data_IF_023631809438
#
_entry.id   IF_023631809438
#
_cell.length_a   1.000
_cell.length_b   1.000
_cell.length_c   1.000
_cell.angle_alpha   90.00
_cell.angle_beta   90.00
_cell.angle_gamma   90.00
#
_symmetry.space_group_name_H-M   'P 1'
#
loop_
_entity.id
_entity.type
_entity.pdbx_description
1 polymer ?
#
# COMPACT_ATOMS: atom_id res chain seq x y z
N UNK A 1 14.43 -8.98 16.97
CA UNK A 1 14.87 -8.26 16.08
C UNK A 1 14.63 -6.68 15.98
N UNK A 2 13.01 -6.83 16.64
CA UNK A 2 12.41 -5.55 15.85
C UNK A 2 13.26 -4.26 17.17
N UNK A 3 13.38 -4.85 18.43
CA UNK A 3 13.96 -3.83 19.27
C UNK A 3 15.05 -3.25 18.69
N UNK A 4 16.17 -4.17 18.23
CA UNK A 4 17.97 -3.62 17.78
C UNK A 4 17.23 -2.37 16.58
N UNK A 5 16.08 -2.93 15.64
CA UNK A 5 15.71 -1.81 14.45
C UNK A 5 15.66 -0.27 15.14
N UNK A 6 14.51 -0.38 16.44
CA UNK A 6 13.85 0.49 17.17
C UNK A 6 15.16 1.01 18.09
N UNK A 7 15.99 0.63 18.37
CA UNK A 7 16.95 1.19 18.90
C UNK A 7 18.04 1.78 17.82
N UNK A 8 18.40 1.36 17.07
CA UNK A 8 18.81 1.95 15.97
C UNK A 8 18.44 3.19 15.26
N UNK A 9 17.15 3.39 15.17
CA UNK A 9 16.44 4.36 14.61
C UNK A 9 16.68 5.65 15.41
N UNK A 10 16.35 5.14 17.03
CA UNK A 10 16.08 6.52 17.61
C UNK A 10 17.98 6.67 17.84
N UNK A 11 19.14 5.91 18.13
CA UNK A 11 20.42 6.85 17.81
C UNK A 11 20.58 6.97 16.20
N UNK A 12 20.05 6.66 15.25
CA UNK A 12 19.98 8.02 14.44
C UNK A 12 19.72 8.94 14.37
N UNK A 13 18.58 8.77 14.59
CA UNK A 13 17.37 10.08 14.79
C UNK A 13 18.05 10.86 15.74
N UNK A 14 18.81 11.27 16.72
CA UNK A 14 19.64 12.26 17.54
C UNK A 14 20.74 12.32 16.55
N UNK A 15 21.29 12.04 15.69
CA UNK A 15 22.36 12.17 14.81
C UNK A 15 21.75 13.01 13.65
N UNK A 16 20.46 12.99 13.40
CA UNK A 16 20.35 13.41 11.97
C UNK A 16 19.81 15.07 12.13
N UNK A 17 18.52 14.42 13.26
CA UNK A 17 17.56 15.49 13.77
C UNK A 17 17.89 16.18 15.54
N UNK A 18 19.61 15.72 15.73
CA UNK A 18 19.97 16.73 16.90
C UNK A 18 18.63 15.79 18.30
N UNK A 19 19.49 15.95 19.40
CA UNK A 19 19.00 15.85 21.09
C UNK A 19 17.31 15.58 21.32
N UNK A 20 17.24 16.57 20.37
CA UNK A 20 15.41 17.59 20.47
C UNK A 20 14.71 16.98 20.28
N UNK A 21 15.20 16.07 19.00
CA UNK A 21 13.89 15.30 18.77
C UNK A 21 13.51 13.98 19.46
N UNK A 22 14.07 13.47 20.38
CA UNK A 22 13.91 12.45 21.21
C UNK A 22 12.91 12.51 22.71
N UNK A 23 11.97 13.49 21.84
CA UNK A 23 11.15 13.75 22.93
C UNK A 23 10.56 12.13 23.21
N UNK A 24 9.62 12.06 24.20
CA UNK A 24 8.92 11.00 24.96
C UNK A 24 8.92 10.00 24.28
N UNK A 25 7.53 10.26 23.16
CA UNK A 25 7.27 9.55 22.24
C UNK A 25 8.44 8.71 21.19
N UNK A 26 9.25 9.27 21.38
CA UNK A 26 10.13 8.46 20.15
C UNK A 26 11.06 7.61 21.11
N UNK A 27 11.27 8.25 22.75
CA UNK A 27 12.11 7.28 23.65
C UNK A 27 11.27 6.17 23.82
N UNK A 28 10.03 6.42 24.16
CA UNK A 28 8.68 4.85 24.58
C UNK A 28 9.19 4.00 23.61
N UNK A 29 9.47 3.79 22.04
CA UNK A 29 9.50 3.07 21.64
C UNK A 29 10.83 1.93 21.78
N UNK A 30 11.33 2.44 22.67
CA UNK A 30 12.12 1.50 22.83
C UNK A 30 12.17 0.38 23.51
N UNK A 31 10.98 0.55 24.01
CA UNK A 31 10.63 -0.21 25.33
C UNK A 31 9.35 -1.07 24.65
N UNK A 32 8.90 -1.03 22.90
CA UNK A 32 7.94 -1.56 22.28
C UNK A 32 7.93 -3.23 22.60
N UNK A 33 9.12 -3.71 22.31
CA UNK A 33 9.44 -5.00 22.10
C UNK A 33 9.29 -5.49 23.40
N UNK A 34 9.43 -4.99 24.47
CA UNK A 34 9.00 -5.64 25.79
C UNK A 34 7.72 -5.70 25.94
N UNK A 35 7.12 -4.27 25.75
CA UNK A 35 5.57 -4.23 25.84
C UNK A 35 5.06 -5.68 24.79
N UNK A 36 5.33 -5.73 23.96
CA UNK A 36 4.90 -6.42 23.08
C UNK A 36 5.03 -7.95 23.56
N UNK A 37 6.18 -8.33 24.15
CA UNK A 37 6.44 -9.46 24.49
C UNK A 37 5.30 -9.53 26.08
N UNK A 38 5.18 -8.65 26.50
CA UNK A 38 4.25 -8.79 28.00
C UNK A 38 2.73 -9.13 27.82
N UNK A 39 2.16 -8.22 26.51
CA UNK A 39 0.97 -7.31 26.59
C UNK A 39 0.30 -8.03 24.95
N UNK A 40 1.07 -9.06 24.37
CA UNK A 40 0.64 -9.41 22.92
C UNK A 40 1.04 -8.71 22.07
N UNK A 41 0.37 -8.67 20.74
CA UNK A 41 0.65 -7.71 19.61
C UNK A 41 -0.29 -6.27 19.61
N UNK A 42 0.43 -5.70 19.06
CA UNK A 42 0.27 -3.89 19.47
C UNK A 42 -1.26 -4.06 19.27
N UNK A 43 -2.10 -4.24 19.13
CA UNK A 43 -3.60 -4.21 18.30
C UNK A 43 -4.44 -4.43 20.16
N UNK A 44 -3.46 -5.57 20.59
CA UNK A 44 -4.26 -6.06 22.17
C UNK A 44 -4.12 -4.62 22.93
N UNK A 45 -3.38 -3.71 23.04
CA UNK A 45 -3.27 -3.13 24.30
C UNK A 45 -3.02 -1.32 23.49
N UNK A 46 -2.73 -1.02 22.15
CA UNK A 46 -2.77 -0.26 21.41
C UNK A 46 -3.81 0.65 21.16
N UNK A 47 -4.91 2.01 20.97
CA UNK A 47 -5.57 2.05 21.05
C UNK A 47 -5.85 2.86 19.86
N UNK A 48 -4.99 2.38 18.87
CA UNK A 48 -5.00 2.75 17.54
C UNK A 48 -5.84 2.56 17.08
N UNK A 49 -6.74 1.34 16.54
CA UNK A 49 -7.55 0.99 16.09
C UNK A 49 -8.90 1.97 16.48
N UNK A 50 -8.99 2.42 17.43
CA UNK A 50 -10.16 3.28 18.01
C UNK A 50 -9.61 5.34 17.43
N UNK A 51 -8.80 5.42 17.00
CA UNK A 51 -8.11 6.57 16.97
C UNK A 51 -8.92 7.40 15.65
N UNK A 52 -9.27 6.48 14.62
CA UNK A 52 -10.54 6.90 13.59
C UNK A 52 -11.88 7.21 14.24
N UNK A 53 -11.92 6.34 15.22
CA UNK A 53 -13.33 6.33 15.85
C UNK A 53 -13.51 7.63 16.83
N UNK A 54 -12.71 8.01 17.46
CA UNK A 54 -12.39 9.02 18.36
C UNK A 54 -12.83 10.35 17.58
N UNK A 55 -12.14 10.57 15.95
CA UNK A 55 -12.58 11.77 15.05
C UNK A 55 -14.20 11.70 15.10
N UNK A 56 -14.50 10.45 14.46
CA UNK A 56 -16.19 10.86 14.61
C UNK A 56 -16.78 10.85 15.64
N UNK A 57 -16.66 10.52 17.09
CA UNK A 57 -16.98 11.19 18.55
C UNK A 57 -16.84 12.87 18.31
N UNK A 58 -15.62 12.98 18.39
CA UNK A 58 -15.06 14.95 18.20
C UNK A 58 -16.30 15.75 17.20
N UNK A 59 -16.59 15.06 16.22
CA UNK A 59 -17.05 15.58 15.05
C UNK A 59 -18.83 15.67 16.22
N UNK A 60 -19.17 15.00 16.30
CA UNK A 60 -20.50 15.01 17.40
C UNK A 60 -20.72 16.35 18.06
N UNK A 61 -19.06 16.32 18.93
CA UNK A 61 -19.22 17.81 20.01
C UNK A 61 -19.15 18.87 19.09
N UNK A 62 -20.19 19.93 19.99
CA UNK A 62 -20.05 21.17 19.12
C UNK A 62 -18.95 21.88 20.23
N UNK A 63 -19.20 21.37 21.71
CA UNK A 63 -18.05 22.06 22.38
C UNK A 63 -17.71 21.44 23.81
N UNK A 64 -16.94 21.60 24.80
CA UNK A 64 -16.58 21.01 25.89
C UNK A 64 -17.38 21.17 26.75
N UNK A 65 -18.99 21.50 26.70
CA UNK A 65 -19.51 21.52 27.97
C UNK A 65 -20.67 19.96 27.38
N UNK A 66 -20.54 19.83 28.65
CA UNK A 66 -21.41 18.40 28.13
C UNK A 66 -21.14 17.35 27.38
N UNK A 67 -20.00 17.15 27.03
CA UNK A 67 -19.78 16.06 25.92
C UNK A 67 -20.19 14.71 25.35
N UNK A 68 -20.82 14.08 26.78
CA UNK A 68 -21.17 13.01 26.91
C UNK A 68 -22.60 13.02 25.94
N UNK A 69 -23.59 13.48 26.75
CA UNK A 69 -24.94 14.01 26.97
C UNK A 69 -25.09 14.52 24.90
N UNK A 70 -23.69 15.77 24.57
CA UNK A 70 -23.95 15.93 23.78
C UNK A 70 -23.79 14.83 22.24
N UNK A 71 -22.89 13.74 22.50
CA UNK A 71 -22.73 12.51 21.94
C UNK A 71 -23.81 11.68 22.18
N UNK A 72 -24.10 11.15 22.69
CA UNK A 72 -25.51 10.48 22.58
C UNK A 72 -26.88 11.18 22.15
N UNK A 73 -27.19 12.59 22.39
CA UNK A 73 -28.65 12.83 21.36
C UNK A 73 -27.65 13.13 20.58
N UNK A 74 -26.75 12.73 19.63
CA UNK A 74 -26.47 13.14 18.00
C UNK A 74 -26.19 11.87 17.54
N UNK A 75 -25.91 10.91 18.15
CA UNK A 75 -26.11 9.72 17.94
C UNK A 75 -27.77 8.55 17.77
N UNK A 76 -28.01 8.97 18.90
CA UNK A 76 -29.53 9.14 18.98
C UNK A 76 -30.40 9.93 17.36
N UNK A 77 -30.46 10.39 16.71
CA UNK A 77 -30.41 11.43 15.52
C UNK A 77 -29.70 10.89 13.85
N UNK A 78 -29.17 9.79 14.37
CA UNK A 78 -28.53 8.86 13.11
C UNK A 78 -29.62 7.73 12.91
N UNK A 79 -30.47 7.37 13.29
CA UNK A 79 -31.19 6.41 13.13
C UNK A 79 -30.49 4.97 13.11
N UNK A 80 -31.02 3.99 13.00
CA UNK A 80 -30.06 2.61 12.54
C UNK A 80 -29.48 2.20 11.09
N UNK A 81 -28.26 2.40 10.91
CA UNK A 81 -27.29 2.11 10.08
C UNK A 81 -27.79 0.57 9.64
N UNK A 82 -28.05 0.12 8.59
CA UNK A 82 -28.01 -1.44 8.18
C UNK A 82 -26.33 -1.16 7.91
N UNK A 83 -25.58 -1.90 8.12
CA UNK A 83 -24.36 -2.42 7.80
C UNK A 83 -24.80 -3.36 6.60
N UNK A 84 -24.47 -2.80 4.94
CA UNK A 84 -24.85 -4.11 4.45
C UNK A 84 -23.05 -4.34 4.10
N UNK A 85 -23.00 -5.95 4.67
CA UNK A 85 -21.26 -6.01 3.95
C UNK A 85 -21.31 -6.56 2.82
N UNK A 86 -21.11 -5.77 1.13
CA UNK A 86 -20.54 -5.96 0.41
C UNK A 86 -19.69 -7.45 0.20
N UNK A 87 -19.33 -8.30 -0.66
CA UNK A 87 -18.95 -9.50 -0.72
C UNK A 87 -17.76 -8.91 -1.70
N UNK A 88 -17.01 -8.88 -1.11
CA UNK A 88 -15.36 -8.44 -2.39
C UNK A 88 -15.22 -9.07 -3.04
N UNK A 89 -15.89 -9.35 -4.55
CA UNK A 89 -15.37 -9.72 -5.70
C UNK A 89 -14.39 -8.16 -6.00
N UNK A 90 -13.21 -9.34 -7.05
CA UNK A 90 -12.54 -8.28 -7.71
C UNK A 90 -12.73 -7.39 -8.75
N UNK A 91 -13.12 -5.99 -8.43
CA UNK A 91 -13.81 -5.28 -9.17
C UNK A 91 -12.84 -4.54 -10.32
N UNK A 92 -12.84 -5.17 -11.47
CA UNK A 92 -11.51 -4.68 -12.78
C UNK A 92 -12.90 -3.62 -13.70
N UNK A 93 -11.70 -2.53 -14.07
CA UNK A 93 -12.51 -1.70 -14.65
C UNK A 93 -10.91 -0.79 -15.45
N UNK A 94 -10.93 -1.26 -17.20
CA UNK A 94 -10.90 -0.46 -18.12
C UNK A 94 -10.97 0.58 -18.61
N UNK A 95 -9.87 1.33 -18.68
CA UNK A 95 -9.95 2.76 -19.02
C UNK A 95 -9.53 3.03 -20.34
N UNK A 96 -9.37 4.50 -20.99
CA UNK A 96 -8.52 5.11 -22.32
C UNK A 96 -7.61 4.15 -22.84
N UNK A 97 -9.22 4.05 -23.59
CA UNK A 97 -8.81 2.36 -24.96
C UNK A 97 -7.92 3.51 -25.67
N UNK A 98 -7.17 2.92 -26.59
CA UNK A 98 -6.08 3.30 -27.92
C UNK A 98 -6.54 2.36 -28.90
N UNK A 99 -5.85 3.20 -30.51
CA UNK A 99 -6.00 2.40 -31.20
C UNK A 99 -4.87 1.80 -31.47
N UNK A 100 -4.56 0.51 -31.88
CA UNK A 100 -3.77 -0.99 -32.30
C UNK A 100 -2.48 -0.32 -32.78
N UNK A 101 -1.40 0.54 -31.72
CA UNK A 101 -0.35 0.99 -32.09
C UNK A 101 0.65 -0.20 -33.22
N UNK A 102 1.42 0.55 -33.75
CA UNK A 102 2.22 -0.21 -34.76
C UNK A 102 2.82 -0.53 -33.57
N UNK A 103 3.80 -2.16 -33.79
CA UNK A 103 4.60 -2.99 -33.46
C UNK A 103 4.11 -3.11 -31.73
N UNK A 104 2.54 -3.47 -31.73
CA UNK A 104 1.72 -4.78 -30.68
C UNK A 104 2.36 -6.65 -31.05
N UNK A 105 2.53 -7.01 -29.96
CA UNK A 105 3.03 -8.41 -29.79
C UNK A 105 1.56 -9.15 -29.69
N UNK A 106 0.69 -8.54 -29.30
CA UNK A 106 -0.60 -9.74 -29.23
C UNK A 106 -1.77 -8.57 -29.74
N UNK A 107 -2.85 -9.19 -30.24
CA UNK A 107 -4.36 -8.90 -30.66
C UNK A 107 -5.03 -8.52 -30.10
N UNK A 108 -5.87 -7.70 -29.80
CA UNK A 108 -7.22 -7.36 -29.16
C UNK A 108 -7.63 -6.06 -28.66
N UNK A 109 -8.35 -5.43 -27.54
CA UNK A 109 -9.33 -4.59 -27.44
C UNK A 109 -7.38 -3.95 -26.45
N UNK A 110 -7.06 -2.52 -26.70
CA UNK A 110 -6.30 -1.76 -25.58
C UNK A 110 -6.49 -1.07 -24.86
N UNK A 111 -5.87 -0.70 -23.63
CA UNK A 111 -6.24 0.24 -22.91
C UNK A 111 -4.85 0.97 -22.65
N UNK A 112 -4.70 2.23 -21.98
CA UNK A 112 -3.49 2.83 -20.81
C UNK A 112 -3.72 2.65 -19.73
N UNK A 113 -4.97 2.29 -18.96
CA UNK A 113 -5.34 2.14 -17.60
C UNK A 113 -6.07 1.21 -16.99
N UNK A 114 -5.97 0.40 -16.42
CA UNK A 114 -7.04 -0.73 -15.25
C UNK A 114 -6.63 -0.48 -13.68
N UNK A 115 -7.85 -0.38 -13.43
CA UNK A 115 -8.04 -0.35 -12.26
C UNK A 115 -8.30 -1.70 -11.34
N UNK A 116 -8.01 -2.20 -10.32
CA UNK A 116 -8.48 -3.56 -9.81
C UNK A 116 -8.25 -3.38 -8.37
N UNK A 117 -9.70 -3.51 -7.81
CA UNK A 117 -10.27 -2.94 -6.45
C UNK A 117 -10.00 -1.64 -6.28
N UNK A 118 -9.14 -1.52 -5.98
CA UNK A 118 -8.16 -0.13 -5.59
C UNK A 118 -6.75 0.54 -5.85
N UNK A 119 -6.27 -0.68 -6.86
CA UNK A 119 -5.08 -0.64 -6.87
C UNK A 119 -4.90 -0.37 -8.47
N UNK A 120 -4.40 0.70 -8.91
CA UNK A 120 -4.28 1.33 -10.41
C UNK A 120 -2.44 1.27 -11.02
N UNK A 121 -2.86 0.63 -12.23
CA UNK A 121 -1.86 0.22 -13.16
C UNK A 121 -2.61 1.40 -14.20
N UNK A 122 -0.84 2.06 -14.59
CA UNK A 122 -1.17 3.04 -15.94
C UNK A 122 0.08 2.89 -16.43
N UNK A 123 -0.09 2.99 -18.09
CA UNK A 123 1.02 3.48 -19.19
C UNK A 123 1.34 4.48 -18.94
N UNK A 124 2.24 5.39 -17.46
CA UNK A 124 2.45 6.62 -17.07
C UNK A 124 3.99 6.54 -16.62
N UNK A 125 4.33 7.29 -16.35
CA UNK A 125 6.51 7.35 -15.38
C UNK A 125 5.57 6.75 -13.61
N UNK A 126 4.51 7.10 -13.55
CA UNK A 126 4.45 6.61 -12.01
C UNK A 126 3.63 4.93 -11.63
N UNK A 127 2.33 4.46 -12.32
CA UNK A 127 1.73 3.73 -12.16
C UNK A 127 2.10 2.29 -13.12
N UNK A 128 3.19 2.76 -13.58
CA UNK A 128 3.51 1.72 -14.84
C UNK A 128 4.14 0.39 -14.38
N UNK A 129 4.81 0.50 -12.96
CA UNK A 129 5.92 -0.54 -12.79
C UNK A 129 4.96 -1.77 -11.96
N UNK A 130 5.63 -3.48 -12.48
CA UNK A 130 4.33 -4.20 -11.65
C UNK A 130 5.23 -5.47 -11.37
N UNK A 131 4.95 -6.33 -10.42
CA UNK A 131 5.66 -7.32 -10.39
C UNK A 131 4.68 -8.77 -10.53
N UNK A 132 5.32 -9.73 -11.07
CA UNK A 132 4.56 -10.65 -11.23
C UNK A 132 4.89 -11.86 -10.23
N UNK A 133 4.06 -12.87 -10.28
CA UNK A 133 3.87 -13.45 -9.13
C UNK A 133 5.36 -14.19 -8.76
N UNK A 134 6.11 -14.77 -9.99
CA UNK A 134 7.53 -15.09 -9.67
C UNK A 134 8.97 -14.31 -8.93
N UNK A 135 7.78 -12.76 -8.84
CA UNK A 135 9.04 -11.71 -8.65
C UNK A 135 9.61 -11.05 -8.92
N UNK A 136 9.51 -11.39 -10.44
CA UNK A 136 10.04 -10.47 -11.29
C UNK A 136 9.32 -8.96 -11.87
N UNK A 137 10.16 -8.29 -12.19
CA UNK A 137 9.76 -6.93 -11.95
C UNK A 137 10.02 -6.06 -13.60
N UNK A 138 8.64 -5.58 -13.56
CA UNK A 138 8.57 -5.03 -15.49
C UNK A 138 7.49 -3.84 -15.07
N UNK A 139 7.72 -3.07 -15.89
CA UNK A 139 7.02 -1.63 -16.77
C UNK A 139 5.88 -1.42 -17.76
N UNK A 140 5.11 -1.41 -17.14
CA UNK A 140 3.94 -1.31 -18.16
C UNK A 140 3.98 -0.83 -19.60
N UNK A 141 3.86 -1.15 -20.43
CA UNK A 141 4.10 -0.47 -21.93
C UNK A 141 2.45 -0.59 -22.41
N UNK A 142 1.73 -1.56 -22.25
CA UNK A 142 0.51 -1.54 -22.81
C UNK A 142 -0.96 -2.83 -21.86
N UNK A 143 -1.91 -2.26 -21.89
CA UNK A 143 -2.92 -3.56 -21.94
C UNK A 143 -3.35 -3.95 -22.49
N UNK A 144 -3.84 -5.12 -22.85
CA UNK A 144 -4.73 -5.94 -23.91
C UNK A 144 -5.92 -6.69 -23.77
N UNK A 145 -7.23 -6.43 -23.64
CA UNK A 145 -8.08 -7.87 -23.95
C UNK A 145 -8.18 -8.55 -24.63
N UNK A 146 -8.51 -9.42 -24.39
CA UNK A 146 -8.41 -10.67 -25.53
C UNK A 146 -9.17 -11.93 -24.78
N UNK A 147 -10.16 -12.16 -25.51
CA UNK A 147 -11.27 -13.30 -24.75
C UNK A 147 -11.79 -13.37 -23.72
N UNK A 148 -11.70 -12.55 -23.01
CA UNK A 148 -12.37 -12.37 -21.51
C UNK A 148 -11.51 -11.84 -20.76
N UNK A 149 -9.92 -12.08 -21.39
CA UNK A 149 -8.73 -12.25 -20.72
C UNK A 149 -8.20 -10.86 -20.87
N UNK A 150 -7.19 -10.60 -19.40
CA UNK A 150 -6.50 -9.49 -19.08
C UNK A 150 -4.81 -9.51 -19.65
N UNK A 151 -4.51 -8.65 -20.00
CA UNK A 151 -2.93 -9.33 -20.80
C UNK A 151 -2.42 -7.71 -19.92
N UNK A 152 -1.28 -7.82 -19.53
CA UNK A 152 -0.06 -6.76 -19.50
C UNK A 152 0.83 -6.96 -20.24
N UNK A 153 1.35 -6.13 -21.06
CA UNK A 153 2.30 -6.02 -22.14
C UNK A 153 3.79 -5.28 -21.47
N UNK A 154 4.62 -5.35 -21.24
CA UNK A 154 5.85 -4.63 -20.71
C UNK A 154 7.24 -5.24 -20.70
N UNK A 155 7.88 -4.02 -20.14
CA UNK A 155 9.63 -4.40 -20.19
C UNK A 155 9.80 -5.05 -18.94
N UNK A 156 10.86 -6.01 -19.17
CA UNK A 156 11.01 -6.63 -17.82
C UNK A 156 13.07 -6.05 -17.06
N UNK A 157 13.00 -6.25 -16.24
CA UNK A 157 14.25 -6.14 -15.82
C UNK A 157 14.84 -7.29 -15.50
N UNK A 158 16.22 -7.53 -16.05
CA UNK A 158 17.25 -8.63 -15.75
C UNK A 158 17.81 -8.94 -14.56
N UNK A 159 18.30 -7.83 -14.16
CA UNK A 159 19.11 -7.40 -12.70
C UNK A 159 17.93 -7.18 -11.50
N UNK A 160 17.88 -7.66 -10.44
CA UNK A 160 17.01 -7.31 -9.17
C UNK A 160 18.74 -7.20 -7.88
N UNK A 161 18.32 -6.02 -7.05
CA UNK A 161 18.94 -5.96 -5.87
C UNK A 161 18.38 -5.15 -4.67
N UNK A 162 19.25 -5.64 -3.58
CA UNK A 162 18.91 -4.61 -2.60
C UNK A 162 18.67 -3.27 -2.75
N UNK A 163 18.33 -2.15 -2.32
CA UNK A 163 18.46 -0.99 -2.66
C UNK A 163 19.14 -0.40 -1.37
N UNK A 164 19.22 -1.08 -0.44
CA UNK A 164 20.24 -1.00 1.10
C UNK A 164 20.14 -2.29 2.00
N UNK A 165 21.37 -2.47 2.32
CA UNK A 165 21.23 -3.72 3.40
C UNK A 165 21.08 -3.35 4.91
N UNK A 166 21.19 -1.81 5.58
CA UNK A 166 21.67 -1.73 6.22
C UNK A 166 20.56 -0.67 7.27
N UNK A 167 19.72 -0.70 8.02
CA UNK A 167 19.95 -1.71 9.20
C UNK A 167 19.21 -2.54 8.90
N UNK A 168 18.56 -3.01 7.60
CA UNK A 168 17.42 -4.40 7.32
C UNK A 168 17.54 -4.32 5.51
N UNK A 169 17.56 -5.62 5.31
CA UNK A 169 17.45 -5.59 4.17
C UNK A 169 16.77 -5.05 3.48
N UNK A 170 16.52 -4.02 2.26
CA UNK A 170 15.38 -3.57 1.55
C UNK A 170 14.64 -4.49 1.14
N UNK A 171 15.06 -5.27 -0.09
CA UNK A 171 14.16 -6.95 -0.15
C UNK A 171 13.30 -7.23 0.59
N UNK A 172 13.87 -7.55 2.36
CA UNK A 172 12.80 -7.76 3.43
C UNK A 172 11.51 -6.94 3.29
N UNK A 173 11.47 -5.55 3.50
CA UNK A 173 10.51 -4.11 3.03
C UNK A 173 10.18 -4.49 1.76
N UNK A 174 10.12 -5.62 0.60
CA UNK A 174 9.54 -5.54 -0.57
C UNK A 174 9.78 -4.53 -1.44
N UNK A 175 11.33 -3.42 -0.94
CA UNK A 175 11.68 -3.22 -1.70
C UNK A 175 13.29 -3.30 -2.40
N UNK A 176 13.13 -3.22 -3.55
CA UNK A 176 13.78 -3.67 -4.71
C UNK A 176 14.42 -2.76 -5.62
N UNK A 177 15.93 -2.82 -6.21
CA UNK A 177 16.58 -2.26 -7.13
C UNK A 177 16.58 -2.94 -8.24
N UNK A 178 15.89 -2.36 -9.01
CA UNK A 178 16.08 -3.07 -10.68
C UNK A 178 17.29 -2.29 -11.41
N UNK A 179 17.69 -3.11 -12.77
CA UNK A 179 18.20 -2.96 -13.74
C UNK A 179 18.72 -3.47 -14.73
N UNK A 180 18.90 -2.79 -15.77
CA UNK A 180 18.72 -3.28 -17.32
C UNK A 180 18.09 -3.54 -17.66
N UNK A 181 16.61 -2.86 -17.87
CA UNK A 181 15.61 -3.31 -18.90
C UNK A 181 15.62 -3.66 -19.94
N UNK A 182 14.74 -4.33 -20.38
CA UNK A 182 14.77 -5.87 -21.71
C UNK A 182 14.51 -4.26 -22.71
N UNK A 183 14.66 -4.31 -23.81
CA UNK A 183 14.11 -4.18 -25.34
C UNK A 183 13.39 -4.83 -25.87
N UNK A 184 12.86 -6.16 -25.11
CA UNK A 184 11.44 -6.91 -26.10
C UNK A 184 10.56 -6.85 -25.17
N UNK A 185 9.45 -6.57 -25.67
CA UNK A 185 8.27 -6.78 -24.99
C UNK A 185 8.06 -8.28 -24.64
N UNK A 186 7.30 -8.22 -23.05
CA UNK A 186 6.80 -9.67 -22.88
C UNK A 186 5.04 -9.58 -22.40
N UNK A 187 4.59 -10.74 -22.14
CA UNK A 187 2.97 -10.83 -22.24
C UNK A 187 2.83 -11.39 -20.91
N UNK A 188 2.33 -10.85 -19.62
CA UNK A 188 1.48 -11.56 -18.55
C UNK A 188 0.33 -11.67 -18.42
N UNK A 189 -0.13 -12.95 -18.02
CA UNK A 189 -1.68 -12.53 -18.10
C UNK A 189 -1.77 -11.96 -16.29
N UNK A 190 -3.12 -11.22 -16.58
CA UNK A 190 -3.24 -10.40 -15.17
C UNK A 190 -3.63 -11.12 -13.78
N UNK A 191 -3.47 -12.73 -13.94
CA UNK A 191 -3.63 -13.48 -12.62
C UNK A 191 -2.16 -13.62 -12.33
N UNK A 192 -1.05 -13.32 -13.12
CA UNK A 192 0.00 -13.63 -12.91
C UNK A 192 0.89 -12.43 -11.99
N UNK A 193 0.04 -11.30 -11.62
CA UNK A 193 0.45 -10.01 -11.74
C UNK A 193 0.12 -9.97 -10.02
N UNK A 194 1.28 -10.12 -8.99
CA UNK A 194 1.39 -9.94 -7.68
C UNK A 194 1.19 -8.46 -7.26
N UNK A 195 -0.25 -8.21 -6.85
CA UNK A 195 -0.85 -7.33 -5.97
C UNK A 195 -1.05 -7.58 -4.79
N UNK A 196 -0.45 -6.68 -3.61
CA UNK A 196 -0.42 -6.50 -2.34
C UNK A 196 -1.35 -6.33 -1.82
#
# INVERSE_FOLDING_TARGET
YAGQLLRTFIKHSVVIYGARFVVYNVHSMCHLEEECQQHGHLENFSAFVFENKLQGIKRLLHSGYKPLQQAAYRDLEKGPQNVILENEENHVFLSMQRNHPVNEIINGIQYKKITVNNIIFQCNNKDSCFKTVDGEIAILHNIVQRQDQIYFVGHFFSQTGNAYEYPLSSVELGIVRVSHLSMEKQIVLLTNIAAK
#
